data_IF_317240377278
#
_entry.id   IF_317240377278
#
_cell.length_a   1.000
_cell.length_b   1.000
_cell.length_c   1.000
_cell.angle_alpha   90.00
_cell.angle_beta   90.00
_cell.angle_gamma   90.00
#
_symmetry.space_group_name_H-M   'P 1'
#
loop_
_entity.id
_entity.type
_entity.pdbx_description
1 polymer ?
#
# COMPACT_ATOMS: atom_id res chain seq x y z
N UNK A 1 -14.74 5.52 -25.60
CA UNK A 1 -14.12 5.78 -24.87
C UNK A 1 -13.67 5.64 -23.33
N UNK A 2 -14.83 6.70 -22.22
CA UNK A 2 -14.81 6.74 -21.15
C UNK A 2 -14.62 6.13 -20.38
N UNK A 3 -15.58 4.42 -20.58
CA UNK A 3 -15.49 3.51 -19.85
C UNK A 3 -14.31 2.84 -19.45
N UNK A 4 -13.43 3.01 -20.47
CA UNK A 4 -12.37 2.24 -20.50
C UNK A 4 -11.04 2.62 -19.60
N UNK A 5 -11.64 3.81 -19.72
CA UNK A 5 -10.41 4.42 -18.42
C UNK A 5 -10.75 4.63 -16.92
N UNK A 6 -12.45 4.49 -16.73
CA UNK A 6 -12.65 4.24 -15.45
C UNK A 6 -12.79 2.57 -15.04
N UNK A 7 -12.15 1.55 -15.60
CA UNK A 7 -12.09 0.26 -15.51
C UNK A 7 -10.59 0.18 -14.98
N UNK A 8 -9.62 0.65 -15.71
CA UNK A 8 -8.39 0.56 -15.35
C UNK A 8 -8.34 1.29 -14.25
N UNK A 9 -8.54 2.66 -14.14
CA UNK A 9 -8.74 3.56 -12.55
C UNK A 9 -9.09 2.47 -11.52
N UNK A 10 -10.18 1.71 -11.73
CA UNK A 10 -10.51 0.76 -10.22
C UNK A 10 -9.39 -0.74 -10.40
N UNK A 11 -9.39 -1.10 -11.53
CA UNK A 11 -8.02 -1.93 -11.21
C UNK A 11 -6.73 -1.85 -10.30
N UNK A 12 -6.51 -0.18 -10.89
CA UNK A 12 -5.41 0.74 -10.17
C UNK A 12 -5.22 0.29 -8.67
N UNK A 13 -6.83 0.86 -8.22
CA UNK A 13 -7.25 0.72 -7.16
C UNK A 13 -7.13 -0.38 -6.12
N UNK A 14 -7.77 -1.40 -6.86
CA UNK A 14 -7.96 -2.94 -6.10
C UNK A 14 -6.12 -3.50 -6.20
N UNK A 15 -5.29 -3.28 -7.10
CA UNK A 15 -4.07 -3.49 -6.98
C UNK A 15 -3.08 -2.86 -5.84
N UNK A 16 -3.40 -1.48 -5.65
CA UNK A 16 -3.22 -0.51 -4.62
C UNK A 16 -3.77 -1.05 -3.40
N UNK A 17 -4.46 -1.35 -3.07
CA UNK A 17 -5.31 -1.72 -2.26
C UNK A 17 -4.74 -3.05 -1.40
N UNK A 18 -4.79 -4.34 -2.51
CA UNK A 18 -3.70 -5.41 -2.05
C UNK A 18 -2.22 -5.19 -2.12
N UNK A 19 -1.70 -3.98 -2.32
CA UNK A 19 -0.03 -4.18 -2.04
C UNK A 19 -0.38 -3.48 -0.84
N UNK A 20 -1.27 -2.33 -0.17
CA UNK A 20 -1.11 -2.06 1.16
C UNK A 20 -1.75 -2.87 2.38
N UNK A 21 -2.79 -3.94 1.94
CA UNK A 21 -3.06 -5.09 2.58
C UNK A 21 -1.57 -6.12 3.03
N UNK A 22 -0.83 -6.29 2.08
CA UNK A 22 0.22 -6.83 2.44
C UNK A 22 1.84 -5.50 2.42
N UNK A 23 1.54 -4.63 2.33
CA UNK A 23 2.77 -3.40 3.28
C UNK A 23 2.56 -3.38 4.83
N UNK A 24 2.04 -4.21 5.06
CA UNK A 24 0.94 -3.86 6.96
C UNK A 24 0.44 -3.25 7.19
N UNK A 25 -0.26 -1.81 6.17
CA UNK A 25 -1.24 -1.28 6.84
C UNK A 25 -2.80 -1.42 6.97
N UNK A 26 -3.42 -0.59 8.04
CA UNK A 26 -4.45 -0.46 8.21
C UNK A 26 -5.61 -1.20 6.75
N UNK A 27 -6.69 -1.87 6.85
CA UNK A 27 -7.52 -2.01 6.25
C UNK A 27 -8.35 -0.95 5.87
N UNK A 28 -8.40 0.24 6.77
CA UNK A 28 -9.04 1.64 7.09
C UNK A 28 -8.13 2.55 6.18
N UNK A 29 -7.64 2.22 5.80
CA UNK A 29 -7.28 3.32 4.23
C UNK A 29 -7.64 3.08 3.18
N UNK A 30 -8.26 1.70 2.81
CA UNK A 30 -9.21 1.24 2.30
C UNK A 30 -10.55 2.04 2.17
N UNK A 31 -11.07 2.56 3.20
CA UNK A 31 -12.14 3.13 3.64
C UNK A 31 -11.62 5.11 2.72
N UNK A 32 -10.51 5.43 3.16
CA UNK A 32 -10.10 6.78 2.35
C UNK A 32 -10.28 6.49 0.99
N UNK A 33 -10.04 5.46 0.54
CA UNK A 33 -9.76 5.48 -0.99
C UNK A 33 -10.46 5.60 -2.06
N UNK A 34 -11.95 6.20 -1.18
CA UNK A 34 -13.14 6.84 -1.78
C UNK A 34 -12.70 8.21 -2.59
N UNK A 35 -11.78 8.86 -1.32
CA UNK A 35 -10.89 10.14 -2.17
C UNK A 35 -9.29 9.98 -3.26
N UNK A 36 -10.23 10.63 -4.22
CA UNK A 36 -8.53 10.37 -5.87
C UNK A 36 -7.48 10.74 -4.97
N UNK A 37 -7.64 11.62 -3.98
CA UNK A 37 -6.54 12.39 -3.47
C UNK A 37 -5.38 11.34 -2.70
N UNK A 38 -6.10 10.44 -2.44
CA UNK A 38 -5.46 9.64 -1.13
C UNK A 38 -4.71 8.73 -2.78
N UNK A 39 -4.71 8.01 -3.79
CA UNK A 39 -4.29 7.63 -5.11
C UNK A 39 -2.56 8.63 -4.99
N UNK A 40 -2.68 9.73 -5.04
CA UNK A 40 -2.06 10.43 -5.08
C UNK A 40 -0.43 10.25 -3.97
N UNK A 41 -1.71 10.80 -2.86
CA UNK A 41 -0.46 10.25 -1.20
C UNK A 41 -0.12 9.26 -1.61
N UNK A 42 -0.50 8.46 -1.77
CA UNK A 42 -0.34 7.06 -1.90
C UNK A 42 1.03 6.71 -2.63
N UNK A 43 1.18 7.50 -4.19
CA UNK A 43 2.14 7.04 -4.50
C UNK A 43 3.51 7.64 -3.93
N UNK A 44 3.50 8.86 -3.12
CA UNK A 44 4.54 9.52 -2.14
C UNK A 44 4.75 8.79 -0.86
N UNK A 45 3.76 8.26 -0.72
CA UNK A 45 4.26 7.11 0.80
C UNK A 45 4.79 5.81 0.41
N UNK A 46 4.31 5.44 -0.90
CA UNK A 46 4.95 4.06 -1.42
C UNK A 46 6.73 4.66 -1.95
N UNK A 47 6.59 5.64 -2.37
CA UNK A 47 8.23 6.26 -3.16
C UNK A 47 8.89 6.40 -1.85
N UNK A 48 8.50 6.89 -0.71
CA UNK A 48 9.50 7.76 0.42
C UNK A 48 9.61 7.26 1.58
N UNK A 49 7.92 6.38 2.14
CA UNK A 49 7.91 5.59 3.57
C UNK A 49 8.89 4.70 3.58
N UNK A 50 9.20 3.99 4.60
CA UNK A 50 9.83 2.80 4.80
C UNK A 50 8.92 2.36 5.21
N UNK A 51 8.72 0.74 5.12
CA UNK A 51 7.31 0.05 5.05
C UNK A 51 7.39 -1.09 6.71
N UNK A 52 6.04 -0.58 6.94
CA UNK A 52 5.81 -1.84 8.22
C UNK A 52 6.82 -2.89 8.19
N UNK A 53 6.68 -3.65 7.01
CA UNK A 53 6.95 -5.17 6.80
C UNK A 53 8.44 -5.09 7.13
N UNK A 54 9.14 -4.38 6.03
CA UNK A 54 10.83 -3.93 6.19
C UNK A 54 10.77 -3.75 7.73
N UNK A 55 10.07 -3.07 8.52
CA UNK A 55 10.81 -3.03 10.02
C UNK A 55 10.62 -4.17 10.85
N UNK A 56 9.34 -5.15 10.53
CA UNK A 56 9.28 -6.43 10.70
C UNK A 56 10.15 -7.46 10.68
N UNK A 57 10.79 -7.21 9.36
CA UNK A 57 11.64 -8.32 8.94
C UNK A 57 13.10 -7.54 9.66
N UNK A 58 12.81 -6.71 9.31
CA UNK A 58 13.97 -6.55 10.45
C UNK A 58 14.79 -7.06 11.71
N UNK A 59 13.61 -6.56 12.90
CA UNK A 59 12.99 -7.19 13.90
C UNK A 59 13.78 -8.47 14.28
N UNK A 60 12.46 -9.49 13.09
CA UNK A 60 12.96 -11.07 13.34
C UNK A 60 14.09 -11.20 12.67
N UNK A 61 15.14 -10.61 11.59
CA UNK A 61 16.33 -11.28 11.51
C UNK A 61 17.78 -10.56 12.41
N UNK A 62 17.36 -9.72 13.59
CA UNK A 62 17.83 -8.67 14.21
C UNK A 62 17.68 -10.09 15.66
N UNK A 63 16.70 -10.74 15.94
CA UNK A 63 16.75 -11.71 16.53
C UNK A 63 17.11 -13.52 16.15
N UNK A 64 17.10 -13.55 15.23
CA UNK A 64 17.63 -15.05 14.36
C UNK A 64 19.25 -14.32 14.30
N UNK A 65 19.66 -13.51 14.48
CA UNK A 65 21.22 -13.20 14.51
C UNK A 65 21.86 -13.34 15.85
N UNK A 66 20.91 -13.01 16.89
CA UNK A 66 21.55 -12.97 18.31
C UNK A 66 21.31 -14.38 18.94
N UNK A 67 20.66 -15.46 18.68
CA UNK A 67 20.19 -16.99 19.11
C UNK A 67 20.91 -17.72 18.33
#
# INVERSE_FOLDING_TARGET
MIPLVLIIVAVKILIFCKIFSKAGYSWALGLLMLVPIANIIMLFVLAFAEWPIERELRSIRQQNQVR
#
